data_IF_733337241628
#
_entry.id   IF_733337241628
#
_cell.length_a   1.000
_cell.length_b   1.000
_cell.length_c   1.000
_cell.angle_alpha   90.00
_cell.angle_beta   90.00
_cell.angle_gamma   90.00
#
_symmetry.space_group_name_H-M   'P 1'
#
loop_
_entity.id
_entity.type
_entity.pdbx_description
1 polymer ?
#
# COMPACT_ATOMS: atom_id res chain seq x y z
N UNK A 1 -13.86 24.78 7.53
CA UNK A 1 -14.51 25.48 6.47
C UNK A 1 -13.57 26.80 6.16
N UNK A 2 -12.57 27.68 6.59
CA UNK A 2 -12.57 28.69 6.13
C UNK A 2 -11.11 28.44 5.09
N UNK A 3 -10.57 27.14 5.13
CA UNK A 3 -8.91 26.46 4.10
C UNK A 3 -9.90 26.16 2.65
N UNK A 4 -11.03 26.15 2.76
CA UNK A 4 -11.90 25.59 1.24
C UNK A 4 -12.40 26.73 0.15
N UNK A 5 -12.62 27.75 0.96
CA UNK A 5 -13.18 28.70 0.46
C UNK A 5 -12.70 28.91 -1.05
N UNK A 6 -13.52 28.82 -2.11
CA UNK A 6 -12.54 28.63 -3.33
C UNK A 6 -13.10 27.19 -4.21
N UNK A 7 -12.50 26.46 -3.22
CA UNK A 7 -12.37 25.35 -4.32
C UNK A 7 -13.85 24.53 -4.12
N UNK A 8 -13.73 24.03 -5.71
CA UNK A 8 -14.91 22.95 -5.97
C UNK A 8 -15.53 22.15 -5.09
N UNK A 9 -16.74 21.53 -5.61
CA UNK A 9 -16.72 20.37 -4.09
C UNK A 9 -15.98 18.99 -4.45
N UNK A 10 -15.61 18.77 -6.09
CA UNK A 10 -14.90 17.87 -6.29
C UNK A 10 -13.23 17.98 -5.66
N UNK A 11 -13.14 19.23 -6.05
CA UNK A 11 -11.61 19.39 -5.61
C UNK A 11 -11.18 19.91 -4.02
N UNK A 12 -11.99 19.90 -3.19
CA UNK A 12 -12.31 20.23 -1.82
C UNK A 12 -12.21 18.33 -1.39
N UNK A 13 -12.74 17.74 -2.09
CA UNK A 13 -13.28 16.27 -1.90
C UNK A 13 -11.62 15.44 -2.07
N UNK A 14 -10.76 15.86 -3.44
CA UNK A 14 -9.60 15.39 -3.56
C UNK A 14 -8.91 16.11 -2.38
N UNK A 15 -8.57 17.18 -2.09
CA UNK A 15 -7.80 17.75 -0.87
C UNK A 15 -7.83 17.12 0.30
N UNK A 16 -9.14 16.67 0.93
CA UNK A 16 -9.45 16.03 1.60
C UNK A 16 -8.36 14.23 1.77
N UNK A 17 -8.83 13.76 0.70
CA UNK A 17 -8.72 12.84 0.42
C UNK A 17 -7.16 12.33 0.45
N UNK A 18 -6.52 13.74 0.29
CA UNK A 18 -4.89 13.58 0.29
C UNK A 18 -4.31 14.39 1.44
N UNK A 19 -5.26 14.53 2.35
CA UNK A 19 -4.69 15.56 3.56
C UNK A 19 -4.62 14.91 4.74
N UNK A 20 -5.72 13.62 4.67
CA UNK A 20 -6.61 13.22 5.98
C UNK A 20 -6.42 12.17 5.77
N UNK A 21 -5.15 11.46 6.60
CA UNK A 21 -4.77 10.22 6.53
C UNK A 21 -4.73 9.12 7.77
N UNK A 22 -5.07 7.74 7.96
CA UNK A 22 -5.57 7.15 9.04
C UNK A 22 -4.51 5.68 9.01
N UNK A 23 -3.74 5.78 9.82
CA UNK A 23 -3.02 4.23 10.29
C UNK A 23 -3.34 3.52 11.68
N UNK A 24 -3.42 2.46 11.46
CA UNK A 24 -3.76 1.81 12.84
C UNK A 24 -3.82 0.34 12.44
N UNK A 25 -3.35 -0.63 13.57
CA UNK A 25 -2.52 -2.09 13.66
C UNK A 25 -4.03 -2.57 14.19
N UNK A 26 -5.00 -2.45 14.45
CA UNK A 26 -6.00 -2.73 14.85
C UNK A 26 -6.80 -3.18 13.55
N UNK A 27 -7.39 -4.11 12.65
CA UNK A 27 -8.31 -4.06 11.54
C UNK A 27 -10.28 -4.11 12.03
N UNK A 28 -10.46 -3.91 12.89
CA UNK A 28 -11.62 -2.98 13.57
C UNK A 28 -11.86 -1.69 13.55
N UNK A 29 -10.96 -0.87 14.29
CA UNK A 29 -10.25 0.28 13.88
C UNK A 29 -10.37 0.69 12.93
N UNK A 30 -9.50 0.19 12.00
CA UNK A 30 -9.33 1.01 10.79
C UNK A 30 -10.53 0.84 10.40
N UNK A 31 -11.70 -0.41 9.73
CA UNK A 31 -12.69 -0.18 9.14
C UNK A 31 -14.07 0.91 10.00
N UNK A 32 -13.51 0.71 11.20
CA UNK A 32 -14.55 2.00 12.02
C UNK A 32 -14.43 3.27 11.24
N UNK A 33 -12.50 3.23 11.58
CA UNK A 33 -12.44 4.77 10.70
C UNK A 33 -12.48 5.08 9.62
N UNK A 34 -12.60 3.76 8.49
CA UNK A 34 -13.08 3.77 7.44
C UNK A 34 -14.66 3.99 7.28
N UNK A 35 -15.43 3.71 7.62
CA UNK A 35 -16.76 3.82 7.85
C UNK A 35 -16.96 5.55 8.05
N UNK A 36 -16.73 5.85 9.09
CA UNK A 36 -16.65 7.13 9.43
C UNK A 36 -16.25 8.50 8.69
N UNK A 37 -14.85 7.97 7.65
CA UNK A 37 -14.35 8.92 6.89
C UNK A 37 -15.39 8.93 5.93
N UNK A 38 -16.01 7.95 5.28
CA UNK A 38 -16.89 7.67 4.25
C UNK A 38 -18.19 8.56 4.61
N UNK A 39 -18.88 8.52 5.99
CA UNK A 39 -19.47 9.42 6.51
C UNK A 39 -19.67 10.69 6.35
N UNK A 40 -18.26 11.14 7.07
CA UNK A 40 -17.63 12.47 6.83
C UNK A 40 -17.47 13.00 5.03
N UNK A 41 -17.21 12.38 4.60
CA UNK A 41 -17.40 13.12 2.78
C UNK A 41 -18.35 12.62 2.17
N UNK A 42 -19.60 12.11 2.91
CA UNK A 42 -20.62 11.72 1.95
C UNK A 42 -21.51 12.46 1.35
N UNK A 43 -21.64 14.24 1.57
CA UNK A 43 -22.12 14.98 0.63
C UNK A 43 -21.37 15.23 -0.18
N UNK A 44 -20.18 15.03 -0.62
CA UNK A 44 -18.93 15.21 -1.44
C UNK A 44 -19.06 13.61 -2.51
N UNK A 45 -18.87 12.67 -2.42
CA UNK A 45 -18.73 11.71 -3.14
C UNK A 45 -20.00 11.76 -4.74
N UNK A 46 -20.94 12.54 -4.61
CA UNK A 46 -21.35 12.38 -6.31
C UNK A 46 -20.70 13.31 -7.31
N UNK A 47 -19.70 13.90 -6.32
CA UNK A 47 -18.38 14.79 -7.26
C UNK A 47 -17.27 14.80 -7.75
N UNK A 48 -17.15 13.01 -7.06
CA UNK A 48 -15.97 12.73 -7.33
C UNK A 48 -15.63 12.04 -9.03
N UNK A 49 -14.31 12.33 -9.24
CA UNK A 49 -13.68 12.05 -10.43
C UNK A 49 -13.34 10.82 -11.17
N UNK A 50 -13.16 10.19 -9.79
CA UNK A 50 -12.77 9.05 -10.08
C UNK A 50 -13.20 8.06 -8.94
N UNK A 51 -12.61 6.19 -9.22
CA UNK A 51 -13.27 5.49 -7.84
C UNK A 51 -12.69 6.44 -6.44
N UNK A 52 -12.89 6.52 -5.43
CA UNK A 52 -12.82 7.27 -3.86
C UNK A 52 -11.90 5.72 -3.19
N UNK A 53 -10.95 5.93 -3.00
CA UNK A 53 -10.25 5.00 -1.79
C UNK A 53 -10.04 5.43 -0.95
N UNK A 54 -10.43 5.24 0.49
CA UNK A 54 -10.51 5.68 1.63
C UNK A 54 -9.17 5.71 2.12
N UNK A 55 -8.17 6.17 2.64
CA UNK A 55 -6.98 6.76 3.17
C UNK A 55 -6.83 6.17 4.65
N UNK A 56 -7.26 5.21 4.91
CA UNK A 56 -7.15 4.53 6.12
C UNK A 56 -6.76 2.70 6.06
N UNK A 57 -4.87 3.31 6.93
CA UNK A 57 -4.54 1.83 5.92
C UNK A 57 -4.26 1.10 7.42
N UNK A 58 -4.49 -0.60 6.83
CA UNK A 58 -3.99 -1.47 8.91
C UNK A 58 -2.55 -1.58 7.96
N UNK A 59 -1.91 -0.93 9.13
CA UNK A 59 -0.05 -1.14 8.91
C UNK A 59 0.28 -0.98 10.40
N UNK A 60 1.60 -1.57 10.69
CA UNK A 60 2.30 -0.73 11.88
C UNK A 60 3.00 0.61 11.88
N UNK A 61 2.63 1.49 12.33
CA UNK A 61 3.50 2.83 12.27
C UNK A 61 5.08 2.93 12.59
N UNK A 62 5.22 1.81 13.15
CA UNK A 62 6.39 1.73 13.61
C UNK A 62 7.30 1.09 12.62
N UNK A 63 7.13 -0.13 12.14
CA UNK A 63 7.06 -1.15 11.33
C UNK A 63 7.38 -1.01 9.69
N UNK A 64 7.80 0.03 9.53
CA UNK A 64 7.83 0.61 7.82
C UNK A 64 8.41 -0.96 6.71
N UNK A 65 8.23 -0.98 5.63
CA UNK A 65 8.80 -1.75 5.36
C UNK A 65 10.94 -1.42 5.42
N UNK A 66 11.29 -2.02 5.59
CA UNK A 66 12.93 -1.69 5.25
C UNK A 66 13.37 -1.84 3.98
N UNK A 67 14.91 -1.40 3.96
CA UNK A 67 15.71 -1.71 2.27
C UNK A 67 16.32 -2.64 3.02
N UNK A 68 16.52 -3.72 2.01
CA UNK A 68 17.47 -4.89 1.98
C UNK A 68 18.72 -4.52 2.48
N UNK A 69 19.10 -5.43 3.51
CA UNK A 69 20.70 -5.38 3.42
C UNK A 69 21.43 -6.32 2.79
N UNK A 70 22.73 -5.63 2.41
CA UNK A 70 23.63 -6.58 1.34
C UNK A 70 24.13 -5.80 -0.05
N UNK A 71 25.11 -6.74 0.03
CA UNK A 71 25.51 -6.32 -1.49
C UNK A 71 24.37 -5.96 -2.66
N UNK A 72 23.68 -6.60 -3.13
CA UNK A 72 22.33 -6.86 -3.80
C UNK A 72 21.30 -6.71 -3.25
N UNK A 73 21.00 -6.01 -1.79
CA UNK A 73 19.79 -5.41 -1.33
C UNK A 73 19.58 -4.12 -1.69
N UNK A 74 20.11 -3.37 -2.27
CA UNK A 74 19.59 -1.70 -2.37
C UNK A 74 19.08 -1.40 -3.41
N UNK A 75 17.88 -2.83 -4.56
CA UNK A 75 16.97 -1.97 -5.40
C UNK A 75 15.99 -2.60 -4.97
N UNK A 76 15.59 -3.10 -3.57
CA UNK A 76 14.40 -3.71 -3.53
C UNK A 76 14.20 -3.40 -1.42
N UNK A 77 12.83 -3.52 -1.60
CA UNK A 77 12.34 -3.15 -0.08
C UNK A 77 11.74 -4.25 0.64
N UNK A 78 11.76 -4.59 1.85
CA UNK A 78 11.41 -6.08 2.46
C UNK A 78 10.35 -5.87 3.58
N UNK A 79 9.12 -6.39 3.14
CA UNK A 79 8.09 -6.62 4.37
C UNK A 79 8.06 -8.15 4.34
N UNK A 80 8.79 -7.80 6.23
CA UNK A 80 8.92 -9.22 6.89
C UNK A 80 7.66 -9.31 7.52
N UNK A 81 7.36 -10.85 7.04
CA UNK A 81 5.54 -11.21 7.08
C UNK A 81 5.94 -12.55 7.77
N UNK A 82 4.73 -13.63 8.49
CA UNK A 82 4.98 -14.58 9.28
C UNK A 82 5.06 -15.56 8.23
N UNK A 83 4.36 -15.06 7.22
CA UNK A 83 4.89 -16.55 5.89
C UNK A 83 6.41 -15.89 5.43
N UNK A 84 6.88 -14.92 6.03
CA UNK A 84 8.50 -14.69 5.55
C UNK A 84 8.47 -13.39 4.36
N UNK A 85 9.88 -13.06 4.04
CA UNK A 85 9.47 -11.98 3.31
C UNK A 85 9.17 -11.90 2.12
N UNK A 86 8.59 -10.48 1.77
CA UNK A 86 8.19 -10.35 0.46
C UNK A 86 8.47 -9.06 0.23
N UNK A 87 9.31 -9.20 -1.53
CA UNK A 87 10.37 -8.05 -1.84
C UNK A 87 9.60 -7.35 -2.45
N UNK A 88 9.66 -6.13 -2.44
CA UNK A 88 9.51 -5.28 -3.54
C UNK A 88 10.24 -4.38 -4.65
N UNK A 89 10.14 -3.79 -5.64
CA UNK A 89 11.68 -3.65 -6.01
C UNK A 89 11.25 -2.23 -5.99
N UNK A 90 12.83 -1.69 -5.70
CA UNK A 90 12.85 0.29 -5.14
C UNK A 90 12.26 0.93 -5.92
N UNK A 91 12.09 1.09 -7.36
CA UNK A 91 11.36 1.51 -8.55
C UNK A 91 10.29 2.01 -8.48
N UNK A 92 9.33 0.70 -7.34
CA UNK A 92 7.94 0.89 -6.59
C UNK A 92 7.76 2.05 -5.67
N UNK A 93 8.17 3.56 -5.87
CA UNK A 93 8.30 4.48 -5.07
C UNK A 93 7.19 5.46 -4.97
N UNK A 94 5.67 4.70 -5.70
CA UNK A 94 4.71 5.73 -5.77
C UNK A 94 3.61 5.09 -4.77
N UNK A 95 2.53 5.97 -4.47
CA UNK A 95 1.19 5.67 -4.51
C UNK A 95 0.73 4.64 -6.14
N UNK A 96 0.55 5.23 -6.88
CA UNK A 96 0.12 4.79 -8.22
C UNK A 96 0.74 3.61 -8.73
N UNK A 97 2.13 3.61 -8.21
CA UNK A 97 2.50 2.36 -8.68
C UNK A 97 2.32 0.93 -8.07
N UNK A 98 2.16 1.36 -6.83
CA UNK A 98 1.70 0.44 -5.44
C UNK A 98 0.52 -0.26 -5.62
N UNK A 99 -0.33 0.58 -6.10
CA UNK A 99 -2.18 0.22 -6.69
C UNK A 99 -2.20 -0.24 -7.80
N UNK A 100 -1.19 -0.25 -8.80
CA UNK A 100 -1.06 -0.54 -10.04
C UNK A 100 -0.25 -1.66 -9.71
N UNK A 101 0.77 -2.11 -9.20
CA UNK A 101 1.42 -3.47 -8.90
C UNK A 101 0.41 -4.36 -8.20
N UNK A 102 -0.21 -3.97 -7.11
CA UNK A 102 -0.94 -4.83 -5.90
C UNK A 102 -2.23 -5.46 -6.62
N UNK A 103 -2.94 -4.40 -7.76
CA UNK A 103 -4.13 -4.75 -8.55
C UNK A 103 -3.51 -5.53 -10.03
N UNK A 104 -2.54 -6.05 -10.65
CA UNK A 104 -2.18 -6.46 -11.61
C UNK A 104 -1.72 -8.07 -10.65
N UNK A 105 -0.94 -8.38 -9.41
CA UNK A 105 -0.71 -9.37 -8.42
C UNK A 105 -2.14 -10.23 -8.25
N UNK A 106 -3.30 -9.59 -7.80
CA UNK A 106 -4.41 -9.88 -7.72
C UNK A 106 -5.18 -10.44 -8.94
N UNK A 107 -5.07 -9.64 -9.66
CA UNK A 107 -5.72 -9.99 -11.19
C UNK A 107 -4.92 -11.40 -11.80
N UNK A 108 -3.69 -11.32 -11.71
CA UNK A 108 -2.64 -12.66 -12.41
C UNK A 108 -3.13 -13.81 -11.24
N UNK A 109 -3.04 -13.77 -9.88
CA UNK A 109 -3.05 -14.69 -8.89
C UNK A 109 -4.59 -15.42 -9.17
N UNK A 110 -5.22 -14.70 -9.31
CA UNK A 110 -6.59 -15.19 -9.26
C UNK A 110 -7.15 -16.09 -10.47
N UNK A 111 -6.09 -15.32 -11.48
CA UNK A 111 -6.12 -15.91 -12.84
C UNK A 111 -5.44 -17.62 -12.89
N UNK A 112 -4.61 -17.70 -12.12
CA UNK A 112 -3.13 -18.87 -12.17
C UNK A 112 -2.58 -18.17 -13.35
N UNK A 113 -2.24 -17.31 -13.95
CA UNK A 113 -1.02 -16.89 -15.00
C UNK A 113 0.27 -16.79 -14.58
N UNK A 114 0.96 -17.31 -15.74
CA UNK A 114 2.33 -17.84 -15.56
C UNK A 114 2.93 -16.32 -14.85
N UNK A 115 4.39 -16.78 -14.68
CA UNK A 115 5.47 -15.96 -14.17
C UNK A 115 6.07 -14.56 -14.99
N UNK A 116 5.77 -15.61 -16.15
CA UNK A 116 6.53 -14.81 -17.69
C UNK A 116 4.98 -13.59 -17.88
N UNK A 117 3.75 -13.84 -17.96
CA UNK A 117 2.80 -13.35 -18.31
C UNK A 117 2.36 -11.86 -17.20
N UNK A 118 3.02 -12.61 -16.25
CA UNK A 118 2.87 -11.17 -15.02
C UNK A 118 3.84 -10.44 -14.84
N UNK A 119 5.31 -10.69 -15.55
CA UNK A 119 5.89 -9.90 -15.61
C UNK A 119 6.03 -9.09 -17.06
N UNK A 120 5.50 -9.50 -17.99
CA UNK A 120 5.30 -9.13 -19.33
C UNK A 120 4.14 -8.11 -18.86
N UNK A 121 3.31 -8.08 -18.18
CA UNK A 121 2.25 -7.42 -17.65
C UNK A 121 2.49 -6.30 -17.15
N UNK A 122 3.36 -6.22 -15.68
CA UNK A 122 3.99 -5.34 -15.14
C UNK A 122 4.56 -4.34 -15.72
N UNK A 123 5.34 -5.12 -17.05
CA UNK A 123 6.50 -3.71 -17.26
C UNK A 123 5.63 -2.92 -18.34
N UNK A 124 4.52 -3.14 -18.83
CA UNK A 124 3.83 -3.25 -19.87
C UNK A 124 2.97 -1.71 -19.00
N UNK A 125 2.70 -1.93 -17.90
CA UNK A 125 1.62 -1.17 -17.07
C UNK A 125 2.48 0.08 -15.68
N UNK A 126 3.90 -0.91 -15.95
CA UNK A 126 4.65 0.73 -14.83
C UNK A 126 5.76 0.23 -15.88
N UNK A 127 6.19 1.10 -16.85
CA UNK A 127 7.28 1.29 -17.90
C UNK A 127 8.69 1.12 -16.97
N UNK A 128 8.82 1.71 -15.79
CA UNK A 128 9.88 1.70 -15.22
C UNK A 128 10.63 0.51 -14.97
N UNK A 129 9.93 -0.31 -14.69
CA UNK A 129 10.48 -1.42 -14.16
C UNK A 129 11.13 -2.79 -15.23
N UNK A 130 10.99 -1.71 -16.55
CA UNK A 130 11.92 -2.35 -17.80
C UNK A 130 13.39 -2.13 -17.41
N UNK A 131 13.99 -0.64 -17.03
CA UNK A 131 14.89 -0.26 -17.15
C UNK A 131 15.42 -0.09 -15.90
N UNK A 132 14.75 -0.73 -14.40
CA UNK A 132 15.23 -0.95 -13.08
C UNK A 132 15.98 -2.41 -12.68
N UNK A 133 17.30 -2.00 -12.33
CA UNK A 133 18.18 -3.07 -11.75
C UNK A 133 17.49 -4.11 -11.04
N UNK A 134 17.69 -5.45 -11.62
CA UNK A 134 17.51 -6.43 -10.45
C UNK A 134 15.72 -6.62 -10.22
N UNK A 135 15.34 -5.74 -11.13
CA UNK A 135 12.99 -5.58 -10.56
C UNK A 135 13.09 -7.10 -11.14
N UNK A 136 13.38 -7.42 -12.29
CA UNK A 136 12.45 -9.15 -12.96
C UNK A 136 12.80 -10.31 -11.80
N UNK A 137 14.35 -10.21 -11.28
CA UNK A 137 14.29 -11.37 -10.13
C UNK A 137 13.32 -10.87 -8.64
N UNK A 138 13.26 -9.38 -8.68
CA UNK A 138 12.73 -9.47 -7.45
C UNK A 138 10.82 -9.87 -7.65
N UNK A 139 10.82 -9.02 -8.87
CA UNK A 139 8.87 -9.37 -8.91
C UNK A 139 8.53 -10.87 -8.94
N UNK A 140 10.02 -11.93 -9.92
CA UNK A 140 9.49 -13.47 -9.74
C UNK A 140 9.70 -13.87 -8.63
N UNK A 141 10.67 -13.25 -7.57
CA UNK A 141 10.77 -14.29 -6.06
C UNK A 141 9.11 -13.47 -5.39
N UNK A 142 8.90 -12.46 -5.69
CA UNK A 142 7.61 -11.99 -4.86
C UNK A 142 6.52 -12.95 -5.52
N UNK A 143 6.16 -13.10 -6.98
CA UNK A 143 4.84 -13.67 -7.65
C UNK A 143 5.03 -14.66 -7.64
N UNK A 144 5.83 -15.76 -7.89
CA UNK A 144 5.88 -16.61 -7.13
C UNK A 144 5.17 -17.28 -5.36
N UNK A 145 6.44 -16.89 -4.67
CA UNK A 145 5.94 -16.79 -3.52
C UNK A 145 4.69 -16.54 -3.02
N UNK A 146 3.56 -15.29 -4.08
CA UNK A 146 2.12 -15.18 -4.05
C UNK A 146 1.51 -16.37 -4.02
N UNK A 147 1.81 -16.78 -5.25
CA UNK A 147 1.52 -17.58 -6.20
C UNK A 147 1.67 -19.22 -5.32
N UNK A 148 2.36 -19.78 -4.51
CA UNK A 148 2.75 -20.58 -3.55
C UNK A 148 1.58 -20.48 -2.57
N UNK A 149 1.55 -19.41 -1.84
CA UNK A 149 0.27 -19.34 -0.73
C UNK A 149 -0.64 -19.11 -1.48
N UNK A 150 -1.21 -18.61 -2.67
CA UNK A 150 -2.60 -18.47 -3.25
C UNK A 150 -2.92 -20.34 -3.56
N UNK A 151 -1.93 -20.87 -3.74
CA UNK A 151 -2.14 -22.78 -3.75
C UNK A 151 -2.30 -23.64 -2.54
N UNK A 152 -1.92 -22.71 -1.73
CA UNK A 152 -2.09 -22.98 -0.14
C UNK A 152 -3.42 -22.94 0.34
N UNK A 153 -4.00 -21.97 0.19
CA UNK A 153 -5.11 -21.33 0.31
C UNK A 153 -5.29 -20.49 1.29
N UNK A 154 -4.17 -19.93 1.55
CA UNK A 154 -3.57 -18.70 2.18
C UNK A 154 -3.62 -17.17 1.51
N UNK A 155 -4.59 -17.33 0.51
CA UNK A 155 -4.68 -16.37 -0.37
C UNK A 155 -5.64 -15.03 -0.24
N UNK A 156 -5.52 -14.36 -1.48
CA UNK A 156 -6.68 -13.07 -1.19
C UNK A 156 -6.35 -11.84 -0.31
N UNK A 157 -5.48 -12.04 0.33
CA UNK A 157 -5.48 -10.67 1.45
C UNK A 157 -3.85 -10.23 1.16
N UNK A 158 -3.12 -11.15 0.47
CA UNK A 158 -1.07 -10.46 0.56
C UNK A 158 -0.58 -9.07 -0.07
N UNK A 159 -1.88 -9.19 -1.23
CA UNK A 159 -1.56 -8.28 -2.16
C UNK A 159 -2.22 -6.45 -1.72
N UNK A 160 -3.28 -6.95 -0.74
CA UNK A 160 -4.04 -5.59 0.07
C UNK A 160 -3.07 -5.71 1.55
N UNK A 161 -2.21 -7.06 1.82
CA UNK A 161 -1.10 -6.51 3.41
C UNK A 161 -0.02 -5.92 2.48
N UNK A 162 0.41 -6.18 1.44
CA UNK A 162 1.69 -5.30 0.50
C UNK A 162 1.14 -3.74 0.55
N UNK A 163 -0.09 -3.52 -0.08
CA UNK A 163 -0.43 -2.40 -0.26
C UNK A 163 -0.37 -1.48 1.40
N UNK A 164 -1.30 -1.84 1.62
CA UNK A 164 -1.31 -1.40 3.28
C UNK A 164 0.05 -1.06 4.05
N UNK A 165 0.94 -2.24 3.77
CA UNK A 165 2.31 -1.79 4.50
C UNK A 165 3.08 -0.46 3.71
N UNK A 166 3.08 -0.71 2.28
CA UNK A 166 3.84 0.40 1.68
C UNK A 166 3.41 1.77 1.72
N UNK A 167 1.93 0.99 1.31
CA UNK A 167 1.82 2.88 0.86
C UNK A 167 1.85 4.06 2.14
N UNK A 168 1.73 3.56 3.61
CA UNK A 168 2.54 4.89 4.43
C UNK A 168 3.58 5.22 3.92
N UNK A 169 4.84 4.67 3.03
CA UNK A 169 5.88 5.13 2.97
C UNK A 169 6.05 6.53 1.74
N UNK A 170 4.74 6.35 1.19
CA UNK A 170 4.59 7.51 -0.07
C UNK A 170 3.59 8.35 0.06
N UNK A 171 3.31 8.75 1.55
CA UNK A 171 2.91 10.03 2.00
C UNK A 171 3.58 10.96 2.21
N UNK A 172 2.63 12.34 1.84
CA UNK A 172 3.52 13.49 1.86
C UNK A 172 3.89 13.93 3.34
N UNK A 173 4.95 14.55 3.98
CA UNK A 173 5.09 15.07 5.20
C UNK A 173 3.58 15.83 5.52
N UNK A 174 3.15 15.38 6.53
CA UNK A 174 2.11 16.13 7.31
C UNK A 174 2.32 17.09 8.30
N UNK A 175 1.42 18.54 8.00
CA UNK A 175 1.52 19.37 8.94
C UNK A 175 1.12 18.86 10.33
N UNK A 176 -0.04 17.69 10.85
CA UNK A 176 0.12 17.61 12.13
C UNK A 176 0.04 15.84 12.22
N UNK A 177 0.14 14.96 13.54
CA UNK A 177 0.07 13.88 13.28
C UNK A 177 -0.62 14.02 15.13
N UNK A 178 -1.48 12.92 14.75
CA UNK A 178 -2.20 13.03 15.97
C UNK A 178 -2.36 11.33 16.23
N UNK A 179 -1.73 11.12 17.39
CA UNK A 179 -2.06 9.20 17.79
C UNK A 179 -2.21 9.16 19.46
N UNK A 180 -2.61 8.34 19.91
CA UNK A 180 -2.63 7.46 21.28
C UNK A 180 -1.76 6.66 21.69
N UNK A 181 -0.11 6.91 21.70
CA UNK A 181 0.59 6.11 21.70
C UNK A 181 0.15 5.17 22.66
N UNK A 182 1.01 3.85 23.00
CA UNK A 182 0.77 2.69 23.34
C UNK A 182 1.46 3.20 25.42
N UNK A 183 0.71 3.12 25.98
CA UNK A 183 1.10 3.24 27.76
C UNK A 183 2.06 2.11 28.16
N UNK A 184 3.28 1.56 27.48
CA UNK A 184 3.56 0.80 27.54
C UNK A 184 5.42 1.64 27.79
N UNK A 185 5.73 0.75 29.11
CA UNK A 185 7.61 1.12 29.70
C UNK A 185 8.23 1.00 28.43
N UNK A 186 9.19 1.70 28.39
CA UNK A 186 10.06 1.08 27.24
C UNK A 186 10.91 -0.15 27.61
N UNK A 187 11.15 -0.39 28.68
CA UNK A 187 11.52 -1.71 28.92
C UNK A 187 10.76 -2.84 29.22
N UNK A 188 9.62 -2.59 28.42
CA UNK A 188 8.31 -3.83 28.31
C UNK A 188 8.34 -3.89 26.34
N UNK A 189 9.38 -2.83 25.56
CA UNK A 189 8.86 -3.25 24.32
C UNK A 189 9.63 -4.03 23.78
N UNK A 190 9.42 -4.92 22.83
CA UNK A 190 9.99 -6.50 21.78
C UNK A 190 11.24 -5.83 21.20
#
# INVERSE_FOLDING_TARGET
NCFLAGFSEADTLEVILNSVVGIDLNPLAVTAARVNYLLAIADLLPYRRREVEIPVYLADSILTPARGEGLFAQNRRILETAVGPLPVPEVINSRAKMERLTALLEEHLRGDFSTEAFLARAKKEIPDLADALHANEVLTELYERLRDLHRQGLDGIWARVLKNAFMPLFLEPFDYVVGNPPWINWESLP
#
